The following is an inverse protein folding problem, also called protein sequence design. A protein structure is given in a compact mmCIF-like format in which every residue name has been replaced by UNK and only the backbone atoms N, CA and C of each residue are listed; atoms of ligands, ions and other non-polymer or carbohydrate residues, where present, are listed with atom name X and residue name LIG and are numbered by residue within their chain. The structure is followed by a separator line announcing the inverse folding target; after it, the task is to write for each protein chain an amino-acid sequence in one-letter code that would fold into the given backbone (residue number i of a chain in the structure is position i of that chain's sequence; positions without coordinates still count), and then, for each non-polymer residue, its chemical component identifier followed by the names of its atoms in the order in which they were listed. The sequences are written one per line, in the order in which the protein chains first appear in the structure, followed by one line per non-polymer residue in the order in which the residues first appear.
data_IF_399686682645
#
_entry.id   IF_399686682645
#
_cell.length_a   1.000
_cell.length_b   1.000
_cell.length_c   1.000
_cell.angle_alpha   90.00
_cell.angle_beta   90.00
_cell.angle_gamma   90.00
#
_symmetry.space_group_name_H-M   'P 1'
#
loop_
_entity.id
_entity.type
_entity.pdbx_description
1 polymer ?
#
# COMPACT_ATOMS: atom_id res chain seq x y z
N UNK A 1 -9.74 20.51 -2.25
CA UNK A 1 -8.29 19.80 -2.73
C UNK A 1 -7.95 21.25 -2.46
N UNK A 2 -6.30 20.48 -2.73
CA UNK A 2 -5.12 21.62 -2.65
C UNK A 2 -4.37 20.97 -3.66
N UNK A 3 -4.17 21.76 -4.80
CA UNK A 3 -2.90 21.56 -6.04
C UNK A 3 -1.95 21.23 -5.70
N UNK A 4 -1.20 20.53 -6.17
CA UNK A 4 -0.08 20.29 -6.03
C UNK A 4 1.23 20.55 -7.40
N UNK A 5 2.25 21.38 -6.67
CA UNK A 5 2.51 22.04 -7.92
C UNK A 5 3.98 20.69 -7.90
N UNK A 6 3.98 20.87 -9.55
CA UNK A 6 5.50 19.49 -10.01
C UNK A 6 6.44 20.52 -10.33
N UNK A 7 7.61 20.33 -9.82
CA UNK A 7 8.51 21.49 -10.45
C UNK A 7 9.68 21.11 -10.93
N UNK A 8 8.90 19.33 -10.93
CA UNK A 8 10.40 18.84 -12.09
C UNK A 8 9.50 18.71 -14.04
N UNK A 9 10.95 19.44 -14.57
CA UNK A 9 10.58 19.63 -16.23
C UNK A 9 10.14 18.33 -16.68
N UNK A 10 10.93 17.40 -16.40
CA UNK A 10 10.63 16.16 -17.52
C UNK A 10 9.86 15.22 -17.26
N UNK A 11 8.61 15.53 -15.33
CA UNK A 11 7.51 15.15 -15.54
C UNK A 11 6.35 15.87 -16.62
N UNK A 12 6.81 17.53 -16.41
CA UNK A 12 5.79 18.16 -16.93
C UNK A 12 5.95 18.04 -18.41
N UNK A 13 6.68 17.56 -19.04
CA UNK A 13 6.98 17.07 -20.27
C UNK A 13 5.88 15.94 -20.79
N UNK A 14 6.66 14.75 -19.91
CA UNK A 14 5.52 13.73 -20.04
C UNK A 14 4.14 13.78 -20.00
N UNK A 15 3.68 14.60 -18.63
CA UNK A 15 2.49 14.93 -18.61
C UNK A 15 1.64 15.60 -20.11
N UNK A 16 2.48 16.50 -20.82
CA UNK A 16 2.10 17.39 -21.73
C UNK A 16 2.41 15.95 -23.06
N UNK A 17 2.76 15.23 -23.05
CA UNK A 17 3.14 14.46 -23.81
C UNK A 17 1.66 13.88 -24.61
N UNK A 18 1.24 13.77 -23.67
CA UNK A 18 -0.12 12.69 -23.74
C UNK A 18 0.16 11.20 -23.25
N UNK A 19 1.12 11.02 -23.09
CA UNK A 19 1.61 9.70 -22.81
C UNK A 19 1.18 9.34 -21.54
N UNK A 20 0.16 8.21 -20.91
CA UNK A 20 -0.38 8.13 -20.18
C UNK A 20 0.82 7.27 -19.66
N UNK A 21 1.87 7.33 -19.29
CA UNK A 21 2.87 6.75 -18.66
C UNK A 21 4.22 7.53 -18.33
N UNK A 22 4.96 7.24 -18.02
CA UNK A 22 6.56 8.10 -17.64
C UNK A 22 7.35 6.60 -17.84
N UNK A 23 8.76 7.08 -18.37
CA UNK A 23 9.79 5.69 -18.80
C UNK A 23 11.10 6.09 -17.29
N UNK A 24 11.58 5.21 -16.89
CA UNK A 24 12.98 5.15 -16.21
C UNK A 24 13.75 4.21 -16.69
N UNK A 25 14.85 4.25 -17.49
CA UNK A 25 15.55 3.41 -18.00
C UNK A 25 14.36 2.83 -19.09
N UNK A 26 14.91 1.35 -18.72
CA UNK A 26 13.73 0.25 -19.56
C UNK A 26 12.40 0.16 -19.19
N UNK A 27 12.32 0.46 -18.04
CA UNK A 27 10.97 0.62 -17.54
C UNK A 27 9.77 1.49 -17.12
N UNK A 28 8.48 1.13 -17.87
CA UNK A 28 7.66 2.10 -18.22
C UNK A 28 6.20 2.29 -16.72
N UNK A 29 5.94 3.38 -16.18
CA UNK A 29 4.95 3.61 -15.18
C UNK A 29 4.22 4.65 -15.64
N UNK A 30 2.80 4.03 -15.66
CA UNK A 30 1.56 3.86 -15.50
C UNK A 30 1.30 5.76 -14.93
N UNK A 31 0.63 6.62 -15.48
CA UNK A 31 0.37 7.93 -14.82
C UNK A 31 -1.00 7.66 -14.73
N UNK A 32 -1.46 7.63 -13.59
CA UNK A 32 -3.38 7.49 -13.63
C UNK A 32 -3.40 8.69 -12.36
N UNK A 33 -5.21 9.72 -13.04
CA UNK A 33 -5.48 10.11 -12.01
C UNK A 33 -6.08 9.56 -10.79
N UNK A 34 -5.44 9.89 -9.49
CA UNK A 34 -6.02 9.66 -8.32
C UNK A 34 -7.13 10.49 -7.71
N UNK A 35 -8.41 10.33 -8.38
CA UNK A 35 -9.88 10.56 -7.35
C UNK A 35 -9.78 10.67 -6.21
N UNK A 36 -9.66 10.16 -5.16
CA UNK A 36 -9.36 10.28 -4.15
C UNK A 36 -8.49 9.18 -3.26
N UNK A 37 -7.64 9.54 -2.61
CA UNK A 37 -7.06 9.63 -1.70
C UNK A 37 -7.43 9.04 -0.59
N UNK A 38 -8.71 8.25 -0.74
CA UNK A 38 -9.65 7.98 0.89
C UNK A 38 -9.70 6.13 0.94
N UNK A 39 -8.00 5.78 1.14
CA UNK A 39 -7.62 4.53 1.54
C UNK A 39 -6.29 4.68 1.74
N UNK A 40 -6.18 5.00 3.21
CA UNK A 40 -5.06 4.88 3.98
C UNK A 40 -5.33 2.87 3.79
N UNK A 41 -5.15 2.19 2.89
CA UNK A 41 -5.09 0.90 2.93
C UNK A 41 -4.61 0.05 4.24
N UNK A 42 -5.11 0.88 5.67
CA UNK A 42 -4.91 0.66 6.73
C UNK A 42 -5.86 -0.43 7.17
N UNK A 43 -5.66 -1.37 7.51
CA UNK A 43 -6.79 -2.51 8.65
C UNK A 43 -7.17 -1.53 9.69
N UNK A 44 -8.38 -0.80 9.89
CA UNK A 44 -8.43 -0.32 10.98
C UNK A 44 -9.23 -1.59 12.02
N UNK A 45 -8.27 -1.62 12.65
CA UNK A 45 -9.10 -2.57 14.16
C UNK A 45 -10.29 -2.13 14.89
N UNK A 46 -11.34 -2.16 14.48
CA UNK A 46 -12.92 -1.87 14.87
C UNK A 46 -13.08 -2.78 16.22
N UNK A 47 -12.67 -4.29 16.43
CA UNK A 47 -12.88 -4.74 17.56
C UNK A 47 -11.66 -4.90 18.41
N UNK A 48 -11.91 -4.39 20.02
CA UNK A 48 -11.26 -3.97 20.77
C UNK A 48 -10.45 -5.37 21.26
N UNK A 49 -10.83 -6.27 21.32
CA UNK A 49 -10.52 -7.61 21.62
C UNK A 49 -9.41 -7.75 20.50
N UNK A 50 -9.31 -7.38 19.32
CA UNK A 50 -8.51 -7.99 18.20
C UNK A 50 -7.52 -6.57 18.31
N UNK A 51 -7.67 -5.49 18.58
CA UNK A 51 -6.58 -4.85 18.56
C UNK A 51 -5.80 -5.42 19.99
N UNK A 52 -6.28 -5.38 20.99
CA UNK A 52 -5.22 -5.98 22.14
C UNK A 52 -4.08 -7.56 21.56
N UNK A 53 -4.89 -7.73 20.76
CA UNK A 53 -4.12 -9.34 20.37
C UNK A 53 -3.20 -8.58 19.27
N UNK A 54 -3.36 -7.71 18.50
CA UNK A 54 -2.40 -7.34 17.57
C UNK A 54 -0.94 -6.26 18.31
N UNK A 55 -1.84 -5.74 18.92
CA UNK A 55 -0.65 -4.99 19.83
C UNK A 55 -0.03 -5.74 20.82
N UNK A 56 -0.76 -7.36 21.48
CA UNK A 56 0.86 -8.21 21.97
C UNK A 56 1.49 -8.89 21.70
N UNK A 57 1.24 -9.04 19.94
CA UNK A 57 1.83 -10.02 18.73
C UNK A 57 3.30 -8.48 18.28
N UNK A 58 2.61 -7.75 17.91
CA UNK A 58 3.96 -6.53 17.78
C UNK A 58 5.00 -5.82 18.95
N UNK A 59 4.41 -6.31 19.90
CA UNK A 59 5.13 -5.72 21.35
C UNK A 59 6.13 -6.88 22.27
N UNK A 60 5.45 -8.29 21.60
CA UNK A 60 6.25 -9.35 22.11
C UNK A 60 7.10 -10.18 20.96
N UNK A 61 7.80 -10.83 20.86
CA UNK A 61 8.37 -11.99 19.95
C UNK A 61 7.05 -12.71 19.51
N UNK A 62 6.87 -12.39 18.16
CA UNK A 62 5.70 -12.63 17.72
C UNK A 62 6.11 -13.96 17.08
N UNK A 63 6.13 -15.28 17.21
CA UNK A 63 6.88 -16.88 17.00
C UNK A 63 6.42 -16.75 15.60
N UNK A 64 7.10 -17.07 14.61
CA UNK A 64 6.79 -17.71 12.82
C UNK A 64 6.19 -19.37 13.52
N UNK A 65 4.76 -19.03 12.63
CA UNK A 65 3.92 -20.62 12.97
C UNK A 65 4.34 -21.46 11.82
N UNK A 66 5.18 -22.47 11.86
CA UNK A 66 5.03 -23.63 10.68
C UNK A 66 4.27 -23.80 9.76
N UNK A 67 4.15 -24.00 8.54
CA UNK A 67 3.21 -24.23 7.45
C UNK A 67 2.43 -25.31 7.87
N UNK A 68 2.48 -26.51 8.79
CA UNK A 68 2.13 -27.91 9.03
C UNK A 68 1.07 -27.23 10.21
N UNK A 69 1.32 -26.81 10.57
CA UNK A 69 0.48 -26.24 12.21
C UNK A 69 -0.72 -24.99 11.50
N UNK A 70 -0.17 -24.46 10.43
CA UNK A 70 -0.94 -23.27 10.14
C UNK A 70 -2.00 -23.91 9.47
N UNK A 71 -1.75 -25.00 8.15
CA UNK A 71 -3.11 -25.98 7.84
C UNK A 71 -3.64 -26.98 8.59
N UNK A 72 -3.19 -27.06 10.11
CA UNK A 72 -4.02 -28.01 11.19
C UNK A 72 -5.12 -26.81 11.31
N UNK A 73 -4.48 -25.50 11.44
CA UNK A 73 -5.82 -24.62 11.87
C UNK A 73 -6.95 -24.15 11.40
N UNK A 74 -6.41 -23.94 9.77
CA UNK A 74 -7.37 -24.10 9.11
C UNK A 74 -8.24 -25.45 8.32
N UNK A 75 -7.77 -26.31 8.47
CA UNK A 75 -8.66 -27.97 8.06
C UNK A 75 -9.51 -28.14 9.60
N UNK A 76 -10.56 -27.11 9.73
CA UNK A 76 -12.00 -27.66 10.69
C UNK A 76 -12.76 -28.60 9.80
#
# INVERSE_FOLDING_TARGET
MKPVKIDNEDIIKVIQSGFPYIQVGDRKFLLMEVNEVNQEGIYEVTDPAEEEQLLKALNQSNPIIPDDQIIKMLRY
#
